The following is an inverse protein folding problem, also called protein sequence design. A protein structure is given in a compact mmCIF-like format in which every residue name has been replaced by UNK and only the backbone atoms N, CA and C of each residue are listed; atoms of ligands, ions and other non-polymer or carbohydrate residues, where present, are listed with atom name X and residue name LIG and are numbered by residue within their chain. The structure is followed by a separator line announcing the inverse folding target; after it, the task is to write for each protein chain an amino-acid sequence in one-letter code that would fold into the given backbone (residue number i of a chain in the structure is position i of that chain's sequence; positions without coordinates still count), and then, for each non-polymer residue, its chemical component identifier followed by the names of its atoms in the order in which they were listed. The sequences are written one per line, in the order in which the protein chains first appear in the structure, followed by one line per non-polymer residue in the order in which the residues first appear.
data_IF_905423954787
#
_entry.id   IF_905423954787
#
_cell.length_a   1.000
_cell.length_b   1.000
_cell.length_c   1.000
_cell.angle_alpha   90.00
_cell.angle_beta   90.00
_cell.angle_gamma   90.00
#
_symmetry.space_group_name_H-M   'P 1'
#
loop_
_entity.id
_entity.type
_entity.pdbx_description
1 polymer ?
#
# COMPACT_ATOMS: atom_id res chain seq x y z
N UNK A 1 -10.56 -30.81 26.64
CA UNK A 1 -9.01 -30.02 26.79
C UNK A 1 -9.35 -30.42 24.98
N UNK A 2 -9.83 -31.47 24.21
CA UNK A 2 -10.02 -31.65 22.86
C UNK A 2 -10.46 -30.28 22.15
N UNK A 3 -11.47 -29.76 22.70
CA UNK A 3 -11.93 -28.64 21.86
C UNK A 3 -11.27 -27.47 21.78
N UNK A 4 -10.58 -26.84 23.15
CA UNK A 4 -9.60 -26.07 23.67
C UNK A 4 -8.08 -26.24 22.55
N UNK A 5 -7.86 -27.69 22.21
CA UNK A 5 -6.97 -27.68 20.98
C UNK A 5 -7.46 -27.76 19.52
N UNK A 6 -8.87 -27.69 19.37
CA UNK A 6 -9.55 -27.36 18.28
C UNK A 6 -9.35 -26.30 17.35
N UNK A 7 -10.08 -25.28 18.79
CA UNK A 7 -10.14 -23.98 18.74
C UNK A 7 -8.98 -23.11 18.05
N UNK A 8 -7.80 -23.20 19.31
CA UNK A 8 -6.40 -23.24 18.45
C UNK A 8 -6.00 -23.16 17.56
N UNK A 9 -5.89 -24.71 17.23
CA UNK A 9 -5.55 -24.67 15.86
C UNK A 9 -6.10 -24.31 14.90
N UNK A 10 -7.60 -23.81 14.74
CA UNK A 10 -8.16 -23.30 13.89
C UNK A 10 -8.11 -21.67 14.16
N UNK A 11 -7.72 -21.21 14.88
CA UNK A 11 -7.11 -19.58 15.00
C UNK A 11 -5.91 -19.69 14.49
N UNK A 12 -4.95 -20.81 14.82
CA UNK A 12 -3.91 -20.45 14.16
C UNK A 12 -3.85 -20.41 12.52
N UNK A 13 -4.79 -21.51 12.22
CA UNK A 13 -5.08 -21.65 10.57
C UNK A 13 -4.98 -20.84 9.95
N UNK A 14 -6.33 -19.81 10.62
CA UNK A 14 -7.00 -18.53 10.56
C UNK A 14 -5.82 -17.35 10.67
N UNK A 15 -5.04 -17.19 11.16
CA UNK A 15 -4.36 -16.20 11.37
C UNK A 15 -2.70 -16.37 10.13
N UNK A 16 -2.64 -17.44 9.87
CA UNK A 16 -1.79 -18.01 8.70
C UNK A 16 -2.67 -17.27 7.38
N UNK A 17 -3.91 -17.81 7.13
CA UNK A 17 -4.38 -17.30 5.94
C UNK A 17 -4.44 -15.96 6.19
N UNK A 18 -4.67 -14.87 7.30
CA UNK A 18 -4.36 -13.86 7.79
C UNK A 18 -3.64 -12.90 6.98
N UNK A 19 -2.09 -13.96 7.24
CA UNK A 19 -1.24 -13.40 6.98
C UNK A 19 -0.38 -13.26 5.45
N UNK A 20 -0.94 -14.53 4.79
CA UNK A 20 -1.29 -14.99 3.40
C UNK A 20 -2.46 -13.89 2.97
N UNK A 21 -3.27 -13.44 3.36
CA UNK A 21 -3.84 -12.34 2.59
C UNK A 21 -3.36 -11.53 2.69
N UNK A 22 -2.48 -10.58 3.84
CA UNK A 22 -1.65 -9.76 4.33
C UNK A 22 -0.83 -9.58 3.47
N UNK A 23 0.67 -10.56 3.36
CA UNK A 23 1.62 -10.61 1.78
C UNK A 23 0.50 -10.68 0.64
N UNK A 24 -0.05 -10.88 0.08
CA UNK A 24 -0.39 -10.34 -1.71
C UNK A 24 -1.26 -8.88 -1.52
N UNK A 25 -1.56 -8.74 -0.33
CA UNK A 25 -2.81 -7.09 -0.44
C UNK A 25 -1.65 -6.36 -0.30
N UNK A 26 -0.28 -6.25 0.11
CA UNK A 26 0.61 -5.13 0.41
C UNK A 26 1.61 -5.75 -0.51
N UNK A 27 2.37 -6.65 -1.07
CA UNK A 27 3.00 -6.74 -2.19
C UNK A 27 2.98 -5.60 -3.09
N UNK A 28 1.85 -4.47 -3.27
CA UNK A 28 1.80 -3.10 -3.74
C UNK A 28 2.93 -2.45 -2.87
N UNK A 29 3.09 -2.65 -1.53
CA UNK A 29 3.64 -1.35 -1.09
C UNK A 29 5.21 -1.25 -1.57
N UNK A 30 5.98 -2.52 -1.65
CA UNK A 30 6.85 -2.90 -2.26
C UNK A 30 7.25 -2.82 -3.77
N UNK A 31 6.58 -3.05 -4.94
CA UNK A 31 6.43 -3.73 -5.68
C UNK A 31 6.29 -2.68 -6.85
N UNK A 32 4.73 -2.35 -6.47
CA UNK A 32 4.00 -1.04 -7.47
C UNK A 32 5.25 -0.12 -8.41
N UNK A 33 5.97 0.30 -7.40
CA UNK A 33 6.81 1.55 -7.73
C UNK A 33 7.77 0.89 -8.59
N UNK A 34 8.10 0.16 -8.37
CA UNK A 34 9.61 -0.88 -9.34
C UNK A 34 8.83 -1.20 -10.42
N UNK A 35 7.45 -2.09 -10.57
CA UNK A 35 6.99 -1.89 -11.61
C UNK A 35 6.53 -1.23 -12.89
N UNK A 36 5.72 -0.10 -12.09
CA UNK A 36 5.48 1.16 -12.83
C UNK A 36 6.73 1.88 -12.79
N UNK A 37 7.80 2.35 -12.57
CA UNK A 37 8.79 2.79 -12.98
C UNK A 37 9.46 2.15 -14.53
N UNK A 38 9.15 0.79 -14.58
CA UNK A 38 9.79 0.09 -15.43
C UNK A 38 11.18 -0.76 -15.08
N UNK A 39 11.31 -0.97 -13.48
CA UNK A 39 12.40 -1.36 -12.87
C UNK A 39 12.95 -2.78 -12.91
N UNK A 40 12.04 -3.25 -12.87
CA UNK A 40 11.56 -4.50 -12.77
C UNK A 40 10.44 -5.06 -14.02
N UNK A 41 10.67 -6.41 -13.80
CA UNK A 41 9.30 -7.18 -14.75
C UNK A 41 8.43 -7.68 -13.80
N UNK A 42 7.37 -7.79 -13.67
CA UNK A 42 6.23 -7.74 -12.78
C UNK A 42 6.40 -9.15 -11.75
N UNK A 43 6.71 -10.31 -12.49
CA UNK A 43 6.93 -11.76 -11.96
C UNK A 43 8.40 -11.49 -11.68
N UNK A 44 9.25 -11.20 -11.40
CA UNK A 44 10.21 -11.00 -11.06
C UNK A 44 10.18 -10.45 -9.68
N UNK A 45 9.28 -8.88 -9.83
CA UNK A 45 9.49 -7.81 -8.95
C UNK A 45 8.72 -8.63 -7.79
N UNK A 46 7.61 -9.55 -7.64
CA UNK A 46 6.95 -10.70 -6.53
C UNK A 46 7.58 -11.74 -6.13
N UNK A 47 8.73 -11.95 -6.58
CA UNK A 47 9.65 -13.37 -6.91
C UNK A 47 10.32 -13.08 -5.59
N UNK A 48 11.45 -11.56 -5.81
CA UNK A 48 12.16 -11.34 -5.03
C UNK A 48 11.80 -10.58 -3.74
N UNK A 49 10.71 -10.19 -3.81
CA UNK A 49 9.62 -9.63 -2.92
C UNK A 49 9.48 -10.80 -1.61
N UNK A 50 8.71 -11.60 -2.25
CA UNK A 50 8.44 -12.82 -1.49
C UNK A 50 9.80 -13.79 -0.76
N UNK A 51 10.81 -13.58 -1.30
CA UNK A 51 12.05 -13.99 -0.72
C UNK A 51 12.16 -13.33 0.46
N UNK A 52 12.43 -12.07 0.33
CA UNK A 52 13.13 -10.42 0.71
C UNK A 52 12.11 -10.43 2.20
N UNK A 53 11.16 -10.68 2.16
CA UNK A 53 9.58 -11.09 2.97
C UNK A 53 10.20 -12.02 3.84
N UNK A 54 10.32 -13.43 3.25
CA UNK A 54 10.57 -14.49 3.69
C UNK A 54 11.64 -14.49 4.93
N UNK A 55 12.38 -13.80 4.68
CA UNK A 55 14.05 -13.44 5.23
C UNK A 55 13.76 -12.66 6.27
N UNK A 56 12.93 -11.12 6.11
CA UNK A 56 12.76 -10.54 7.11
C UNK A 56 11.82 -11.04 8.48
N UNK A 57 11.15 -12.05 7.68
CA UNK A 57 9.92 -12.41 8.79
C UNK A 57 11.46 -13.29 10.31
N UNK A 58 12.66 -13.69 10.05
CA UNK A 58 13.56 -14.10 10.55
C UNK A 58 14.32 -12.74 11.43
N UNK A 59 14.50 -11.38 11.03
CA UNK A 59 14.96 -10.53 11.42
C UNK A 59 14.99 -9.75 13.06
N UNK A 60 13.71 -9.92 13.66
CA UNK A 60 13.12 -9.82 14.68
C UNK A 60 12.17 -9.92 15.08
N UNK A 61 11.52 -10.00 16.79
CA UNK A 61 10.22 -10.26 17.13
C UNK A 61 9.84 -9.32 18.31
N UNK A 62 10.37 -8.23 18.06
CA UNK A 62 10.11 -6.57 18.34
C UNK A 62 8.41 -6.79 18.50
N UNK A 63 8.08 -6.32 17.29
CA UNK A 63 6.47 -5.98 17.33
C UNK A 63 5.47 -7.27 17.52
N UNK A 64 6.20 -8.65 17.53
CA UNK A 64 5.18 -9.40 18.11
C UNK A 64 5.05 -9.50 19.25
N UNK A 65 5.77 -9.19 19.76
CA UNK A 65 5.84 -9.26 21.63
C UNK A 65 4.81 -7.92 22.17
N UNK A 66 4.57 -6.56 21.24
CA UNK A 66 4.00 -5.43 21.68
C UNK A 66 2.72 -6.16 20.95
N UNK A 67 2.23 -6.85 20.45
CA UNK A 67 0.99 -7.30 19.89
C UNK A 67 0.67 -8.65 20.77
N UNK A 68 1.59 -9.32 21.32
CA UNK A 68 0.94 -10.34 22.04
C UNK A 68 1.21 -10.00 23.57
N UNK A 69 1.27 -8.90 24.23
CA UNK A 69 1.29 -8.65 25.53
C UNK A 69 0.87 -7.14 25.81
N UNK A 70 0.66 -6.02 24.89
CA UNK A 70 0.34 -4.52 25.06
C UNK A 70 -0.73 -4.14 24.83
N UNK A 71 -1.57 -4.68 23.73
CA UNK A 71 -2.58 -3.88 23.86
C UNK A 71 -4.02 -4.16 23.97
N UNK A 72 -4.10 -5.82 24.40
CA UNK A 72 -5.76 -6.56 25.43
C UNK A 72 -4.76 -6.92 26.45
N UNK A 73 -6.10 -6.85 27.59
CA UNK A 73 -5.48 -7.14 28.96
C UNK A 73 -5.27 -8.59 28.53
N UNK A 74 -4.92 -9.44 28.68
CA UNK A 74 -4.79 -11.11 28.75
C UNK A 74 -5.76 -12.16 29.53
N UNK A 75 -5.99 -10.84 30.31
CA UNK A 75 -7.02 -11.36 31.50
C UNK A 75 -8.82 -11.29 31.02
N UNK A 76 -9.36 -12.52 30.45
CA UNK A 76 -10.35 -12.34 30.40
C UNK A 76 -10.74 -12.84 28.88
N UNK A 77 -9.72 -12.41 28.08
CA UNK A 77 -9.34 -13.08 26.32
C UNK A 77 -9.29 -14.52 25.56
N UNK A 78 -10.34 -15.04 26.01
CA UNK A 78 -10.61 -16.43 24.90
C UNK A 78 -10.12 -16.47 23.94
N UNK A 79 -9.54 -17.55 23.35
CA UNK A 79 -9.12 -17.74 21.71
C UNK A 79 -10.32 -17.86 20.79
N UNK A 80 -11.94 -17.66 21.28
CA UNK A 80 -12.80 -17.36 20.37
C UNK A 80 -13.00 -15.94 19.68
N UNK A 81 -12.46 -15.09 20.87
CA UNK A 81 -12.60 -13.03 20.44
C UNK A 81 -11.01 -12.98 19.22
N UNK A 82 -9.98 -14.08 19.65
CA UNK A 82 -8.65 -13.72 18.86
C UNK A 82 -9.62 -14.52 17.06
N UNK A 83 -9.97 -15.39 17.51
CA UNK A 83 -10.87 -16.13 15.92
C UNK A 83 -11.48 -14.96 15.54
N UNK A 84 -12.64 -14.32 16.58
CA UNK A 84 -13.81 -13.38 15.96
C UNK A 84 -12.66 -12.16 14.96
N UNK A 85 -11.83 -11.50 15.74
CA UNK A 85 -10.85 -10.36 15.58
C UNK A 85 -10.16 -10.59 14.42
N UNK A 86 -9.59 -11.95 13.71
CA UNK A 86 -8.97 -12.71 12.31
C UNK A 86 -10.03 -12.23 11.23
N UNK A 87 -11.71 -13.00 11.49
CA UNK A 87 -12.44 -12.71 10.47
C UNK A 87 -12.44 -11.42 10.09
N UNK A 88 -13.07 -10.31 11.25
CA UNK A 88 -12.84 -8.91 10.84
C UNK A 88 -11.95 -8.47 10.36
N UNK A 89 -10.65 -8.08 10.71
CA UNK A 89 -9.29 -8.30 9.81
C UNK A 89 -9.51 -8.82 8.23
N UNK A 90 -9.66 -10.14 7.90
CA UNK A 90 -10.06 -10.79 6.73
C UNK A 90 -10.47 -10.35 5.97
N UNK A 91 -11.97 -9.91 6.79
CA UNK A 91 -13.02 -9.81 5.40
C UNK A 91 -12.80 -8.33 5.16
N UNK A 92 -12.73 -7.50 6.20
CA UNK A 92 -11.99 -6.29 5.46
C UNK A 92 -10.73 -6.10 4.25
N UNK A 93 -9.73 -6.83 4.80
CA UNK A 93 -8.53 -6.80 3.57
C UNK A 93 -8.93 -7.29 2.38
N UNK A 94 -9.91 -8.03 2.40
CA UNK A 94 -10.69 -9.18 1.36
C UNK A 94 -11.49 -7.44 0.48
N UNK A 95 -11.75 -7.29 1.25
CA UNK A 95 -13.07 -6.40 0.55
C UNK A 95 -11.71 -5.35 -0.27
N UNK A 96 -11.79 -4.65 1.04
CA UNK A 96 -10.36 -3.51 0.26
C UNK A 96 -9.92 -4.09 -0.85
N UNK A 97 -9.46 -5.33 -0.95
CA UNK A 97 -8.28 -5.26 -2.50
C UNK A 97 -9.50 -5.53 -3.62
N UNK A 98 -10.54 -6.31 -3.04
CA UNK A 98 -12.09 -6.35 -4.16
C UNK A 98 -12.24 -4.92 -4.80
N UNK A 99 -11.78 -3.66 -3.90
CA UNK A 99 -11.95 -2.76 -5.00
C UNK A 99 -11.22 -1.98 -5.38
N UNK A 100 -9.78 -3.03 -4.67
CA UNK A 100 -8.52 -1.76 -5.21
C UNK A 100 -7.98 -0.88 -4.35
N UNK A 101 -8.43 -0.49 -3.08
CA UNK A 101 -8.14 0.55 -2.44
C UNK A 101 -6.88 -0.57 -1.73
N UNK A 102 -5.70 0.70 -1.71
CA UNK A 102 -4.36 0.66 -0.59
C UNK A 102 -5.03 0.27 1.03
N UNK A 103 -5.58 -0.25 1.96
CA UNK A 103 -5.63 -0.44 2.72
C UNK A 103 -4.64 -0.80 4.06
N UNK A 104 -4.39 -0.54 4.97
CA UNK A 104 -3.69 -0.94 6.43
C UNK A 104 -4.13 -2.26 6.96
N UNK A 105 -3.29 -3.22 6.92
CA UNK A 105 -3.43 -4.62 7.30
C UNK A 105 -3.27 -4.47 8.50
N UNK A 106 -2.60 -3.83 9.19
CA UNK A 106 -2.14 -2.98 10.12
C UNK A 106 -3.30 -2.93 10.99
N UNK A 107 -4.27 -1.71 10.38
CA UNK A 107 -5.48 -1.46 11.04
C UNK A 107 -6.41 -2.07 10.96
N UNK A 108 -6.53 -3.05 9.93
CA UNK A 108 -7.48 -4.20 9.84
C UNK A 108 -7.41 -4.79 11.31
N UNK A 109 -6.41 -5.80 11.66
CA UNK A 109 -6.32 -6.39 12.35
C UNK A 109 -6.35 -5.80 13.82
N UNK A 110 -5.74 -4.49 14.16
CA UNK A 110 -6.00 -3.94 15.62
C UNK A 110 -7.47 -3.64 15.39
N UNK A 111 -7.81 -2.87 14.32
CA UNK A 111 -9.69 -2.90 14.65
C UNK A 111 -10.17 -4.23 15.03
N UNK A 112 -10.27 -5.42 14.26
CA UNK A 112 -10.40 -6.78 14.44
C UNK A 112 -10.43 -6.92 16.00
N UNK A 113 -9.69 -6.54 16.34
CA UNK A 113 -9.07 -7.17 17.71
C UNK A 113 -9.79 -6.31 18.90
N UNK A 114 -9.88 -5.19 18.67
CA UNK A 114 -10.48 -3.98 19.53
C UNK A 114 -11.94 -4.31 19.71
N UNK A 115 -12.57 -3.97 18.32
CA UNK A 115 -13.68 -4.31 18.55
C UNK A 115 -14.11 -5.84 18.96
N UNK A 116 -13.92 -7.01 18.40
CA UNK A 116 -14.05 -8.17 19.22
C UNK A 116 -13.47 -7.95 20.77
N UNK A 117 -12.40 -7.77 21.16
CA UNK A 117 -12.24 -7.72 22.86
C UNK A 117 -13.66 -6.64 23.54
N UNK A 118 -13.47 -5.70 22.85
CA UNK A 118 -14.84 -4.26 23.59
C UNK A 118 -16.04 -5.31 23.02
N UNK A 119 -16.45 -6.10 22.22
CA UNK A 119 -17.79 -6.88 22.40
C UNK A 119 -17.43 -7.78 23.76
N UNK A 120 -16.11 -8.75 23.83
CA UNK A 120 -16.17 -9.72 24.79
C UNK A 120 -16.03 -9.25 26.51
N UNK A 121 -15.32 -7.89 26.67
CA UNK A 121 -14.96 -7.63 27.72
C UNK A 121 -15.45 -6.30 28.25
N UNK A 122 -15.68 -5.71 27.25
CA UNK A 122 -16.21 -4.15 27.17
C UNK A 122 -15.09 -3.01 26.72
N UNK A 123 -14.64 -2.00 27.28
CA UNK A 123 -13.61 -1.01 26.98
C UNK A 123 -12.53 -1.24 27.92
N UNK A 124 -12.55 -2.00 29.45
CA UNK A 124 -11.51 -1.92 30.01
C UNK A 124 -10.44 -3.10 29.89
N UNK A 125 -11.17 -3.95 28.18
CA UNK A 125 -10.20 -4.43 28.07
C UNK A 125 -9.47 -4.52 27.10
N UNK A 126 -9.40 -2.85 26.46
CA UNK A 126 -8.58 -2.45 25.99
C UNK A 126 -7.47 -1.68 26.76
N UNK A 127 -5.93 -1.20 26.46
CA UNK A 127 -5.07 -0.44 26.71
C UNK A 127 -4.60 0.46 25.80
N UNK A 128 -5.78 1.57 26.47
CA UNK A 128 -5.79 2.74 25.59
C UNK A 128 -4.83 3.49 25.29
N UNK A 129 -3.80 3.71 26.39
CA UNK A 129 -2.50 3.80 26.38
C UNK A 129 -1.47 3.43 25.31
N UNK A 130 -1.80 1.77 25.32
CA UNK A 130 -0.86 0.97 24.25
C UNK A 130 -1.36 1.29 22.77
N UNK A 131 -2.54 1.72 22.54
CA UNK A 131 -3.66 1.78 21.70
C UNK A 131 -3.08 3.13 20.61
N UNK A 132 -3.19 4.06 21.46
CA UNK A 132 -2.71 5.06 21.31
C UNK A 132 -1.09 5.57 21.12
N UNK A 133 -0.24 5.42 21.75
CA UNK A 133 1.07 5.54 21.37
C UNK A 133 1.73 4.05 20.34
N UNK A 134 1.20 3.00 20.38
CA UNK A 134 2.16 1.97 19.52
C UNK A 134 1.51 2.04 17.86
N UNK A 135 -0.14 2.30 18.10
CA UNK A 135 -0.66 2.11 16.88
C UNK A 135 -1.30 3.49 16.30
N UNK A 136 -2.03 4.53 16.81
CA UNK A 136 -2.65 5.48 16.82
C UNK A 136 -1.87 6.46 15.75
N UNK A 137 -0.49 6.65 17.04
CA UNK A 137 0.11 7.64 16.24
C UNK A 137 1.10 7.49 16.07
N UNK A 138 1.68 6.31 15.74
CA UNK A 138 2.61 5.52 14.51
C UNK A 138 1.77 6.06 12.85
N UNK A 139 0.49 5.59 12.78
CA UNK A 139 -0.09 5.55 11.85
C UNK A 139 -0.43 6.65 11.10
N UNK A 140 -0.14 7.85 12.42
CA UNK A 140 -0.29 9.61 11.45
C UNK A 140 1.02 9.86 11.41
N UNK A 141 2.28 9.33 12.00
CA UNK A 141 3.33 10.15 12.03
C UNK A 141 4.22 9.68 10.68
N UNK A 142 4.28 8.38 10.85
CA UNK A 142 4.82 7.71 9.53
C UNK A 142 4.72 7.87 8.03
N UNK A 143 3.62 8.59 7.33
CA UNK A 143 3.82 8.94 6.36
C UNK A 143 4.08 9.83 6.18
N UNK A 144 3.83 10.92 6.84
CA UNK A 144 4.12 11.86 7.37
C UNK A 144 5.65 12.17 7.65
N UNK A 145 6.76 11.48 8.24
CA UNK A 145 8.01 11.44 8.57
C UNK A 145 8.57 10.36 7.03
N UNK A 146 7.50 9.49 6.38
CA UNK A 146 8.59 8.92 5.25
C UNK A 146 8.14 9.84 3.93
N UNK A 147 6.99 10.55 4.08
CA UNK A 147 6.72 11.47 2.89
C UNK A 147 7.76 12.73 2.70
N UNK A 148 7.74 13.40 4.29
CA UNK A 148 9.15 14.60 3.98
C UNK A 148 10.43 13.41 3.93
N UNK A 149 10.90 12.70 4.05
CA UNK A 149 11.76 12.29 4.01
C UNK A 149 12.28 12.01 2.69
N UNK A 150 11.45 11.42 1.79
CA UNK A 150 11.09 11.12 0.40
C UNK A 150 11.31 12.27 -0.49
N UNK A 151 10.67 13.39 -0.13
CA UNK A 151 10.46 15.03 -0.35
C UNK A 151 12.14 15.69 -0.50
N UNK A 152 12.24 15.44 0.65
CA UNK A 152 13.82 16.19 0.84
C UNK A 152 14.62 15.18 -0.26
N UNK A 153 15.05 13.90 -0.03
CA UNK A 153 15.56 12.96 -0.73
C UNK A 153 15.58 13.16 -2.14
N UNK A 154 14.50 13.16 -2.41
CA UNK A 154 14.25 13.32 -4.03
C UNK A 154 14.67 15.09 -4.69
N UNK A 155 14.35 15.93 -3.95
CA UNK A 155 15.23 17.27 -4.01
C UNK A 155 16.43 17.65 -4.01
N UNK A 156 17.28 16.43 -3.24
CA UNK A 156 18.02 16.08 -3.01
C UNK A 156 19.16 15.33 -4.20
N UNK A 157 18.49 14.52 -4.92
CA UNK A 157 18.94 13.62 -5.51
C UNK A 157 18.58 14.63 -7.23
N UNK A 158 17.26 15.08 -7.37
CA UNK A 158 17.64 16.39 -8.70
C UNK A 158 18.51 17.47 -8.39
N UNK A 159 18.60 17.77 -7.58
CA UNK A 159 19.90 18.92 -6.84
C UNK A 159 21.21 18.44 -7.46
N UNK A 160 21.59 17.44 -7.40
CA UNK A 160 22.77 16.21 -7.50
C UNK A 160 22.74 16.56 -9.12
N UNK A 161 22.26 16.16 -9.61
CA UNK A 161 21.67 15.40 -11.25
C UNK A 161 21.93 16.69 -12.33
N UNK A 162 21.33 17.51 -11.23
CA UNK A 162 20.91 19.00 -12.70
C UNK A 162 22.27 19.14 -13.47
N UNK A 163 23.57 19.16 -13.12
CA UNK A 163 24.11 19.60 -13.72
C UNK A 163 25.26 18.39 -14.86
N UNK A 164 24.25 17.35 -15.06
CA UNK A 164 24.66 15.75 -15.78
C UNK A 164 24.14 16.34 -17.00
N UNK A 165 24.75 17.13 -18.08
CA UNK A 165 24.94 17.51 -19.61
C UNK A 165 25.05 16.53 -20.57
N UNK A 166 26.38 15.46 -19.64
CA UNK A 166 26.76 14.61 -20.60
C UNK A 166 26.38 13.25 -20.57
N UNK A 167 25.34 13.01 -22.32
CA UNK A 167 24.84 11.90 -22.66
C UNK A 167 25.29 10.76 -22.36
N UNK A 168 26.75 10.29 -22.05
CA UNK A 168 27.04 9.50 -21.69
C UNK A 168 27.02 9.22 -19.85
N UNK A 169 27.43 10.19 -18.94
CA UNK A 169 26.42 9.88 -17.96
C UNK A 169 25.57 10.33 -17.16
N UNK A 170 24.13 10.52 -18.32
CA UNK A 170 23.14 10.62 -18.08
C UNK A 170 22.51 8.83 -18.33
N UNK A 171 23.22 8.11 -18.98
CA UNK A 171 22.86 6.94 -19.58
C UNK A 171 23.27 6.18 -18.32
N UNK A 172 24.40 6.46 -17.49
CA UNK A 172 25.18 6.02 -16.46
C UNK A 172 24.90 6.15 -15.47
N UNK A 173 24.20 7.30 -15.17
CA UNK A 173 23.32 8.52 -13.54
C UNK A 173 21.49 7.35 -13.58
N UNK A 174 21.64 7.04 -14.70
CA UNK A 174 19.85 6.67 -15.03
C UNK A 174 20.18 4.66 -15.15
N UNK A 175 21.32 4.07 -14.95
CA UNK A 175 21.51 3.43 -14.80
C UNK A 175 21.82 2.76 -13.03
N UNK A 176 21.85 3.86 -12.66
CA UNK A 176 22.12 3.69 -10.98
C UNK A 176 21.44 3.90 -10.39
N UNK A 177 20.30 5.16 -10.96
CA UNK A 177 19.33 4.77 -10.02
C UNK A 177 17.76 3.68 -10.43
N UNK A 178 18.28 2.98 -11.52
CA UNK A 178 17.57 1.99 -11.77
C UNK A 178 17.49 0.87 -10.60
N UNK A 179 19.34 0.53 -10.52
CA UNK A 179 19.82 -0.52 -9.57
C UNK A 179 19.32 -0.37 -8.09
N UNK A 180 19.76 1.20 -8.10
CA UNK A 180 19.34 1.77 -6.15
C UNK A 180 18.27 1.68 -6.07
N UNK A 181 17.31 1.80 -7.52
CA UNK A 181 15.29 1.56 -7.10
C UNK A 181 15.17 -0.11 -6.30
N UNK A 182 16.06 -0.84 -7.63
CA UNK A 182 15.70 -2.44 -7.72
C UNK A 182 16.28 -2.64 -5.78
N UNK A 183 17.33 -1.88 -5.17
CA UNK A 183 17.93 -2.65 -4.38
C UNK A 183 16.93 -1.98 -2.78
N UNK A 184 16.52 -0.46 -3.16
CA UNK A 184 15.54 0.10 -2.48
C UNK A 184 14.24 -0.95 -2.12
N UNK A 185 13.47 -1.35 -3.17
CA UNK A 185 12.46 -2.21 -3.22
C UNK A 185 12.74 -3.18 -2.58
N UNK A 186 13.91 -4.13 -2.67
CA UNK A 186 14.49 -5.24 -1.78
C UNK A 186 14.41 -4.74 -0.84
N UNK A 187 14.40 -3.35 -0.20
CA UNK A 187 14.89 -3.33 1.32
C UNK A 187 13.19 -3.08 1.88
N UNK A 188 12.83 -2.36 1.06
CA UNK A 188 11.36 -2.11 1.87
C UNK A 188 10.60 -3.67 1.67
N UNK A 189 10.68 -4.44 0.98
CA UNK A 189 10.26 -5.89 0.98
C UNK A 189 10.86 -6.64 2.11
N UNK A 190 12.35 -6.50 2.80
CA UNK A 190 12.68 -6.95 3.76
C UNK A 190 12.22 -6.17 4.62
N UNK A 191 12.24 -4.81 5.06
CA UNK A 191 11.28 -4.39 6.04
C UNK A 191 9.63 -4.54 6.34
N UNK A 192 9.08 -5.16 5.10
CA UNK A 192 7.83 -5.21 5.25
C UNK A 192 7.99 -6.67 5.81
N UNK A 193 8.75 -7.90 5.60
CA UNK A 193 8.21 -9.44 6.31
C UNK A 193 8.94 -9.17 7.83
N UNK A 194 10.00 -8.09 7.92
CA UNK A 194 10.10 -7.58 9.75
C UNK A 194 9.24 -7.29 10.27
N UNK A 195 8.16 -5.94 9.86
CA UNK A 195 7.12 -5.48 10.13
C UNK A 195 5.61 -6.70 10.24
N UNK A 196 5.68 -6.81 9.18
CA UNK A 196 4.45 -7.95 8.75
C UNK A 196 3.89 -9.11 9.25
N UNK A 197 5.22 -10.07 9.03
CA UNK A 197 5.11 -11.32 9.28
C UNK A 197 4.73 -11.24 11.37
N UNK A 198 5.77 -10.43 11.74
CA UNK A 198 5.53 -10.18 12.99
C UNK A 198 4.25 -10.36 14.32
N UNK A 199 3.29 -9.78 13.32
CA UNK A 199 1.54 -8.85 13.56
C UNK A 199 0.92 -10.50 13.54
N UNK A 200 1.02 -11.38 12.65
CA UNK A 200 0.64 -12.57 12.88
C UNK A 200 1.05 -13.67 13.46
N UNK A 201 2.76 -13.10 13.92
CA UNK A 201 3.87 -14.10 15.12
C UNK A 201 2.85 -13.93 16.17
N UNK A 202 2.53 -12.27 16.25
CA UNK A 202 2.28 -11.98 17.72
C UNK A 202 0.81 -12.33 18.14
N UNK A 203 -0.29 -12.63 17.06
CA UNK A 203 -1.59 -12.91 17.04
C UNK A 203 -1.57 -14.41 17.74
N UNK A 204 -0.62 -15.23 17.12
CA UNK A 204 -0.37 -16.77 17.51
C UNK A 204 0.13 -16.95 18.68
N UNK A 205 1.15 -16.20 19.18
CA UNK A 205 1.86 -15.93 20.33
C UNK A 205 0.78 -15.95 21.79
N UNK A 206 -0.21 -14.63 21.15
CA UNK A 206 -1.31 -14.65 21.98
C UNK A 206 -2.48 -15.79 22.35
N UNK A 207 -2.49 -16.14 20.51
CA UNK A 207 -3.26 -17.17 20.76
C UNK A 207 -2.83 -18.16 21.57
N UNK A 208 -1.68 -18.82 22.02
CA UNK A 208 -1.14 -19.64 22.75
C UNK A 208 -0.90 -19.16 24.39
N UNK A 209 -0.62 -18.37 24.76
CA UNK A 209 -0.87 -17.42 25.76
C UNK A 209 -1.96 -17.82 26.69
N UNK A 210 -3.09 -17.32 25.79
CA UNK A 210 -4.32 -17.29 26.44
C UNK A 210 -4.91 -18.41 26.44
N UNK A 211 -4.53 -19.67 25.64
CA UNK A 211 -4.74 -21.11 26.33
C UNK A 211 -3.94 -21.71 27.07
N UNK A 212 -3.39 -21.14 27.35
CA UNK A 212 -2.23 -21.88 28.70
C UNK A 212 -1.02 -22.81 28.12
N UNK A 213 -1.09 -22.68 26.63
CA UNK A 213 0.32 -23.18 26.23
C UNK A 213 1.93 -22.73 25.78
N UNK A 214 1.26 -21.21 26.28
CA UNK A 214 2.80 -20.39 26.87
C UNK A 214 2.34 -19.95 27.64
N UNK A 215 3.71 -19.92 28.31
CA UNK A 215 3.61 -18.30 29.19
C UNK A 215 3.50 -17.41 28.92
N UNK A 216 2.86 -16.48 29.50
CA UNK A 216 2.63 -14.65 29.40
C UNK A 216 4.63 -14.18 29.19
N UNK A 217 4.55 -13.34 28.11
CA UNK A 217 5.47 -13.08 27.94
C UNK A 217 6.63 -13.24 27.34
N UNK A 218 6.24 -14.85 26.59
CA UNK A 218 6.92 -15.80 25.86
C UNK A 218 7.13 -15.29 24.44
N UNK A 219 8.57 -15.55 23.72
CA UNK A 219 8.70 -14.70 22.81
C UNK A 219 7.89 -16.03 22.09
N UNK A 220 7.69 -15.91 20.42
CA UNK A 220 7.42 -16.31 19.39
C UNK A 220 7.96 -17.77 19.06
N UNK A 221 7.14 -19.14 19.04
CA UNK A 221 8.19 -19.91 18.79
C UNK A 221 8.58 -20.47 17.39
N UNK A 222 9.86 -21.11 17.36
CA UNK A 222 10.12 -21.09 15.64
C UNK A 222 9.51 -21.50 14.97
N UNK A 223 8.24 -22.42 14.80
CA UNK A 223 7.56 -22.72 14.27
C UNK A 223 6.39 -21.65 13.68
N UNK A 224 5.84 -20.99 14.62
CA UNK A 224 5.26 -19.85 14.32
C UNK A 224 5.71 -18.57 13.84
N UNK A 225 7.29 -18.55 13.83
CA UNK A 225 8.35 -17.40 13.04
C UNK A 225 8.13 -18.14 11.41
N UNK A 226 8.40 -19.82 11.50
CA UNK A 226 8.95 -20.01 9.86
C UNK A 226 7.24 -19.91 9.13
N UNK A 227 6.44 -20.44 9.51
CA UNK A 227 4.95 -20.46 9.20
C UNK A 227 4.08 -18.99 8.94
N UNK A 228 4.87 -18.43 9.85
CA UNK A 228 3.97 -16.95 9.53
C UNK A 228 5.03 -16.31 8.02
N UNK A 229 6.05 -16.53 8.40
CA UNK A 229 7.21 -16.09 7.51
C UNK A 229 6.86 -16.80 5.53
N UNK A 230 6.66 -17.98 5.58
CA UNK A 230 6.01 -18.65 4.77
C UNK A 230 4.67 -18.51 4.11
N UNK A 231 4.07 -17.95 4.67
CA UNK A 231 2.60 -17.95 4.94
C UNK A 231 2.64 -16.12 4.13
N UNK A 232 3.25 -15.53 4.69
CA UNK A 232 3.24 -14.20 4.09
C UNK A 232 4.40 -14.45 2.43
N UNK A 233 5.51 -14.54 2.55
CA UNK A 233 5.66 -15.02 1.38
C UNK A 233 4.84 -15.46 0.23
N UNK A 234 4.40 -16.57 0.47
CA UNK A 234 3.17 -16.95 -0.57
C UNK A 234 2.50 -16.32 -1.09
N UNK A 235 1.81 -15.45 0.10
CA UNK A 235 0.57 -14.34 -0.03
C UNK A 235 1.42 -13.23 -1.21
N UNK A 236 2.41 -12.75 -0.69
CA UNK A 236 3.28 -12.15 -1.74
C UNK A 236 3.67 -12.55 -3.29
N UNK A 237 3.89 -14.00 -3.36
CA UNK A 237 4.99 -14.18 -4.63
C UNK A 237 3.29 -14.23 -5.61
N UNK A 238 2.56 -14.52 -4.92
CA UNK A 238 0.72 -14.49 -5.66
C UNK A 238 0.37 -12.97 -6.26
N UNK A 239 0.82 -12.02 -5.04
CA UNK A 239 0.58 -10.17 -5.54
C UNK A 239 -0.89 -9.73 -5.08
N UNK A 240 -0.63 -9.01 -5.89
CA UNK A 240 -2.03 -8.08 -4.79
C UNK A 240 -2.54 -7.32 -6.37
N UNK A 241 -2.43 -7.57 -7.55
CA UNK A 241 -2.52 -7.14 -9.27
C UNK A 241 -3.59 -5.65 -9.06
N UNK A 242 -4.85 -6.11 -8.39
CA UNK A 242 -5.58 -4.96 -7.68
C UNK A 242 -4.90 -3.44 -7.41
N UNK A 243 -4.10 -4.10 -6.34
CA UNK A 243 -3.75 -2.98 -5.48
C UNK A 243 -2.31 -2.09 -6.22
N UNK A 244 -1.62 -3.03 -7.15
CA UNK A 244 -0.70 -2.41 -7.87
C UNK A 244 -0.73 -1.61 -8.78
N UNK A 245 -1.80 -2.06 -9.16
CA UNK A 245 -2.52 -1.13 -10.01
C UNK A 245 -2.51 0.14 -9.91
N UNK A 246 -3.28 0.13 -9.02
CA UNK A 246 -3.75 1.50 -8.10
C UNK A 246 -2.71 2.55 -7.98
N UNK A 247 -1.89 1.46 -7.23
CA UNK A 247 -0.06 2.34 -6.49
C UNK A 247 0.64 2.50 -7.44
N UNK A 248 0.75 2.21 -8.58
CA UNK A 248 1.68 2.36 -9.39
C UNK A 248 1.49 3.47 -10.16
N UNK A 249 0.32 3.71 -11.10
CA UNK A 249 0.03 4.86 -11.97
C UNK A 249 -1.25 6.00 -11.04
N UNK A 250 -1.91 5.07 -9.90
CA UNK A 250 -2.78 6.22 -9.65
C UNK A 250 -2.59 7.34 -8.55
N UNK A 251 -1.63 7.44 -8.09
CA UNK A 251 -1.11 8.57 -7.09
C UNK A 251 -0.37 9.70 -7.72
N UNK A 252 1.07 9.09 -8.26
CA UNK A 252 1.60 10.13 -8.78
C UNK A 252 2.76 9.83 -10.00
N UNK A 253 2.72 9.76 -10.77
CA UNK A 253 3.91 9.70 -12.54
C UNK A 253 5.92 9.49 -11.81
N UNK A 254 6.21 8.32 -10.95
CA UNK A 254 7.53 8.38 -10.31
C UNK A 254 8.61 7.76 -11.66
N UNK A 255 9.34 8.49 -11.54
CA UNK A 255 11.00 7.77 -12.66
C UNK A 255 11.52 7.33 -11.31
N UNK A 256 12.69 6.15 -12.27
CA UNK A 256 13.32 5.48 -11.24
C UNK A 256 14.28 6.37 -9.56
N UNK A 257 14.63 7.25 -10.00
CA UNK A 257 15.24 8.50 -8.88
C UNK A 257 14.37 8.62 -7.95
N UNK A 258 12.92 9.19 -8.12
CA UNK A 258 12.24 9.59 -7.10
C UNK A 258 11.63 8.22 -6.16
N UNK A 259 11.47 6.77 -7.20
CA UNK A 259 11.45 5.47 -6.80
C UNK A 259 12.00 4.95 -5.59
N UNK A 260 13.24 5.29 -6.09
CA UNK A 260 14.65 5.21 -5.04
C UNK A 260 14.47 5.85 -3.88
N UNK A 261 14.31 7.23 -4.21
CA UNK A 261 14.04 7.97 -2.87
C UNK A 261 12.94 7.36 -2.18
N UNK A 262 12.02 7.13 -2.43
CA UNK A 262 10.50 6.91 -1.86
C UNK A 262 10.70 5.43 -0.83
N UNK A 263 10.89 4.57 -1.59
CA UNK A 263 11.40 3.32 -1.01
C UNK A 263 12.38 3.36 -0.36
N UNK A 264 13.67 4.18 -0.29
CA UNK A 264 14.60 4.34 0.71
C UNK A 264 13.87 4.79 2.06
N UNK A 265 13.21 6.00 2.13
CA UNK A 265 12.29 6.80 3.37
C UNK A 265 11.22 5.76 3.90
N UNK A 266 10.70 5.03 3.08
CA UNK A 266 9.62 4.23 3.53
C UNK A 266 10.12 2.91 4.60
N UNK A 267 11.24 2.41 3.35
CA UNK A 267 12.28 1.10 3.89
C UNK A 267 12.58 1.38 5.38
N UNK A 268 13.29 2.73 5.62
CA UNK A 268 13.82 3.31 6.84
C UNK A 268 13.12 3.97 7.91
N UNK A 269 11.69 4.42 7.27
CA UNK A 269 10.81 4.65 8.53
C UNK A 269 10.36 2.72 8.79
N UNK A 270 10.00 2.14 7.94
CA UNK A 270 9.37 0.85 8.57
C UNK A 270 10.37 0.09 9.61
N UNK A 271 11.61 0.35 9.13
CA UNK A 271 12.66 -0.52 9.85
C UNK A 271 12.68 -0.10 11.67
N UNK A 272 13.02 1.15 11.11
CA UNK A 272 13.11 1.69 12.41
C UNK A 272 12.33 1.75 12.93
N UNK A 273 10.60 2.28 13.16
CA UNK A 273 9.57 1.48 13.35
C UNK A 273 9.60 0.10 14.11
N UNK A 274 9.82 -0.90 13.53
CA UNK A 274 9.82 -2.10 13.76
C UNK A 274 11.00 -2.30 14.79
N UNK A 275 12.43 -1.72 14.91
CA UNK A 275 12.90 -1.89 16.24
C UNK A 275 12.53 -1.30 17.34
N UNK A 276 11.36 -0.18 17.14
CA UNK A 276 11.18 0.14 18.26
C UNK A 276 10.06 -0.52 18.89
N UNK A 277 9.46 -1.76 18.33
CA UNK A 277 8.53 -2.79 18.58
C UNK A 277 7.10 -2.20 18.17
N UNK A 278 7.41 -0.51 17.29
CA UNK A 278 5.79 -0.12 17.07
C UNK A 278 5.18 -0.86 15.75
N UNK A 279 4.02 -1.07 15.64
CA UNK A 279 3.52 -1.84 14.78
C UNK A 279 2.93 -0.70 13.98
N UNK A 280 3.55 -0.13 13.02
CA UNK A 280 3.35 0.67 11.66
C UNK A 280 2.67 0.52 10.70
N UNK A 281 1.71 1.11 10.37
CA UNK A 281 1.13 0.33 8.51
C UNK A 281 2.37 1.02 7.18
N UNK A 282 2.82 0.25 7.02
CA UNK A 282 3.30 -0.22 5.71
C UNK A 282 2.75 0.12 4.64
N UNK A 283 1.62 0.45 4.37
CA UNK A 283 0.94 0.69 3.16
C UNK A 283 1.21 2.31 3.33
N UNK A 284 0.79 2.93 4.42
CA UNK A 284 0.58 4.64 4.88
C UNK A 284 2.11 4.98 4.67
N UNK A 285 3.01 4.44 5.19
CA UNK A 285 4.41 4.72 5.00
C UNK A 285 5.18 4.69 3.54
N UNK A 286 4.39 3.30 2.75
CA UNK A 286 5.22 3.53 1.64
C UNK A 286 4.17 4.80 0.67
N UNK A 287 2.72 4.72 1.13
CA UNK A 287 1.73 5.43 0.12
C UNK A 287 2.68 7.26 0.14
N UNK A 288 2.66 7.76 1.56
CA UNK A 288 3.54 8.88 2.49
C UNK A 288 4.83 9.21 1.83
N UNK A 289 5.54 8.14 1.30
CA UNK A 289 7.06 8.09 0.91
C UNK A 289 6.94 8.61 -0.84
N UNK A 290 5.73 7.88 -1.59
CA UNK A 290 5.46 7.95 -2.50
C UNK A 290 4.64 9.33 -3.15
N UNK A 291 3.86 9.89 -2.02
CA UNK A 291 3.79 11.09 -2.36
C UNK A 291 4.44 12.27 -2.44
N UNK A 292 5.44 12.10 -1.13
CA UNK A 292 6.64 12.82 -1.04
C UNK A 292 7.71 12.86 -2.22
N UNK A 293 7.55 11.85 -2.75
CA UNK A 293 8.71 11.63 -3.87
C UNK A 293 8.10 12.43 -5.11
N UNK A 294 7.00 12.67 -5.08
CA UNK A 294 6.43 13.12 -6.22
C UNK A 294 6.15 14.33 -5.87
N UNK A 295 5.78 15.00 -5.13
CA UNK A 295 6.01 16.77 -4.26
C UNK A 295 7.66 17.17 -4.29
N UNK A 296 8.64 15.83 -4.06
CA UNK A 296 10.08 16.49 -4.55
C UNK A 296 10.75 17.29 -5.72
N UNK A 297 10.14 16.56 -6.58
CA UNK A 297 10.27 17.37 -8.29
C UNK A 297 9.85 17.92 -8.41
N UNK A 298 10.40 19.31 -9.14
CA UNK A 298 9.60 20.41 -9.93
C UNK A 298 8.91 20.10 -11.04
N UNK A 299 7.37 20.41 -10.83
CA UNK A 299 6.75 20.24 -11.90
C UNK A 299 6.16 18.82 -11.41
N UNK A 300 6.50 17.97 -10.50
CA UNK A 300 5.82 16.89 -9.45
C UNK A 300 4.15 16.75 -9.59
N UNK A 301 3.38 15.66 -10.04
CA UNK A 301 2.01 16.06 -9.76
C UNK A 301 1.81 14.75 -8.90
N UNK A 302 0.85 14.73 -8.00
CA UNK A 302 0.22 14.18 -7.33
C UNK A 302 -1.12 14.31 -7.62
N UNK A 303 -2.28 13.13 -7.60
CA UNK A 303 -3.41 12.88 -7.91
C UNK A 303 -3.99 13.29 -6.48
N UNK A 304 -5.01 14.02 -6.41
CA UNK A 304 -5.59 14.55 -5.07
C UNK A 304 -6.76 13.78 -4.76
N UNK A 305 -7.66 13.41 -5.91
CA UNK A 305 -8.67 12.16 -5.96
C UNK A 305 -8.32 11.14 -5.23
N UNK A 306 -7.43 10.62 -5.75
CA UNK A 306 -6.79 8.86 -5.47
C UNK A 306 -6.03 9.50 -3.94
N UNK A 307 -5.69 10.39 -3.40
CA UNK A 307 -4.84 10.41 -2.29
C UNK A 307 -6.07 10.64 -1.27
N UNK A 308 -6.92 11.38 -1.50
CA UNK A 308 -8.22 11.33 -0.83
C UNK A 308 -8.85 10.02 -0.56
N UNK A 309 -9.14 9.15 -1.22
CA UNK A 309 -9.59 8.27 -0.99
C UNK A 309 -8.86 7.04 -0.45
N UNK A 310 -7.87 7.47 -0.74
CA UNK A 310 -6.67 6.64 0.58
C UNK A 310 -6.70 7.13 1.83
N UNK A 311 -6.84 8.45 1.94
CA UNK A 311 -7.28 9.11 3.30
C UNK A 311 -8.38 8.21 4.49
N UNK A 312 -9.48 8.37 3.49
CA UNK A 312 -10.88 8.17 3.79
C UNK A 312 -10.78 6.40 3.86
N UNK A 313 -9.99 5.63 2.81
CA UNK A 313 -9.84 4.10 3.42
C UNK A 313 -9.21 3.69 4.61
N UNK A 314 -7.91 4.79 4.84
CA UNK A 314 -7.20 4.91 5.94
C UNK A 314 -7.87 4.83 7.30
N UNK A 315 -8.74 6.23 7.42
CA UNK A 315 -9.57 6.36 8.34
C UNK A 315 -10.73 5.29 8.81
N UNK A 316 -11.43 4.85 7.88
CA UNK A 316 -12.62 3.63 7.79
C UNK A 316 -11.95 2.46 8.27
N UNK A 317 -10.76 1.96 7.84
CA UNK A 317 -10.19 0.77 8.22
C UNK A 317 -10.56 -0.08 9.62
N UNK A 318 -9.86 0.81 10.81
CA UNK A 318 -10.02 0.38 12.23
C UNK A 318 -11.35 0.54 12.32
N UNK A 319 -12.45 1.31 12.25
CA UNK A 319 -13.43 1.41 13.11
C UNK A 319 -14.44 0.56 11.87
N UNK A 320 -14.24 0.07 10.71
CA UNK A 320 -15.33 -0.99 9.88
C UNK A 320 -14.56 -2.51 10.27
N UNK A 321 -13.21 -2.42 10.47
CA UNK A 321 -12.63 -3.79 10.86
C UNK A 321 -13.43 -4.23 12.27
N UNK A 322 -13.36 -3.28 13.53
CA UNK A 322 -14.01 -3.18 14.54
C UNK A 322 -15.51 -3.77 14.45
N UNK A 323 -16.05 -3.39 13.42
CA UNK A 323 -17.40 -3.57 13.82
C UNK A 323 -17.49 -5.05 13.35
N UNK A 324 -16.74 -5.31 12.08
CA UNK A 324 -17.10 -6.75 11.70
C UNK A 324 -16.47 -7.75 12.66
N UNK A 325 -15.30 -7.68 13.25
CA UNK A 325 -14.76 -8.22 14.68
C UNK A 325 -15.76 -8.35 15.69
N UNK A 326 -16.50 -7.58 16.26
CA UNK A 326 -17.82 -7.52 17.34
C UNK A 326 -18.70 -7.97 16.61
N UNK A 327 -18.82 -7.70 15.70
CA UNK A 327 -20.45 -8.88 15.01
C UNK A 327 -19.88 -10.81 15.24
N UNK A 328 -18.72 -10.44 14.95
CA UNK A 328 -17.85 -11.77 15.02
C UNK A 328 -18.15 -12.58 16.04
N UNK A 329 -17.16 -11.82 17.16
CA UNK A 329 -17.31 -12.01 18.97
C UNK A 329 -18.90 -12.31 18.98
N UNK A 330 -20.12 -11.33 18.90
CA UNK A 330 -20.94 -11.49 18.98
C UNK A 330 -21.52 -12.87 18.93
N UNK A 331 -21.43 -13.79 17.78
CA UNK A 331 -21.82 -14.74 17.05
C UNK A 331 -20.82 -16.15 18.20
N UNK A 332 -19.42 -15.39 18.26
CA UNK A 332 -18.77 -16.70 18.57
C UNK A 332 -18.93 -16.97 20.67
N UNK A 333 -19.58 -15.75 20.95
CA UNK A 333 -20.20 -15.76 22.14
C UNK A 333 -21.31 -16.81 22.65
N UNK A 334 -22.10 -17.27 21.47
CA UNK A 334 -23.17 -17.90 21.76
C UNK A 334 -22.49 -19.43 21.59
N UNK A 335 -21.46 -19.22 22.10
CA UNK A 335 -20.47 -20.89 21.59
C UNK A 335 -20.67 -21.91 20.66
N UNK A 336 -20.88 -23.27 21.20
CA UNK A 336 -19.81 -24.03 19.76
C UNK A 336 -20.83 -23.59 17.74
N UNK A 337 -22.04 -23.71 18.11
CA UNK A 337 -22.27 -23.10 16.57
C UNK A 337 -22.09 -21.53 16.58
N UNK A 338 -21.95 -20.98 17.56
CA UNK A 338 -22.17 -19.54 16.91
C UNK A 338 -20.60 -19.40 16.15
N UNK A 339 -19.49 -19.97 17.01
CA UNK A 339 -18.04 -19.96 16.25
C UNK A 339 -18.07 -21.02 14.68
N UNK A 340 -19.14 -21.85 14.95
CA UNK A 340 -19.20 -22.51 13.36
C UNK A 340 -19.90 -21.84 12.74
N UNK A 341 -20.75 -20.73 12.82
CA UNK A 341 -21.04 -19.70 11.87
C UNK A 341 -21.01 -18.91 11.55
N UNK A 342 -19.20 -18.44 12.51
CA UNK A 342 -18.34 -17.10 12.10
C UNK A 342 -17.35 -17.82 10.95
N UNK A 343 -17.23 -18.98 11.17
CA UNK A 343 -16.28 -19.73 10.33
C UNK A 343 -17.09 -19.84 8.93
N UNK A 344 -18.27 -19.83 9.09
CA UNK A 344 -19.04 -20.54 7.76
C UNK A 344 -19.23 -19.06 7.03
N UNK A 345 -19.20 -17.77 7.47
CA UNK A 345 -19.35 -16.85 7.18
C UNK A 345 -17.78 -16.17 6.67
N UNK A 346 -17.18 -16.30 7.56
CA UNK A 346 -15.06 -16.06 6.50
C UNK A 346 -15.29 -16.53 5.84
N UNK A 347 -15.56 -17.77 5.89
CA UNK A 347 -15.40 -18.74 4.08
C UNK A 347 -16.72 -18.39 2.97
N UNK A 348 -17.43 -18.45 3.41
CA UNK A 348 -18.60 -18.04 2.57
C UNK A 348 -18.21 -16.09 1.82
N UNK A 349 -18.03 -15.58 2.87
CA UNK A 349 -17.85 -14.08 2.17
C UNK A 349 -16.00 -13.94 1.68
N UNK A 350 -15.05 -14.71 2.35
CA UNK A 350 -13.72 -14.84 1.48
C UNK A 350 -14.14 -15.67 -0.23
N UNK A 351 -15.13 -16.38 -0.26
CA UNK A 351 -15.68 -17.26 -1.67
C UNK A 351 -16.46 -16.10 -2.43
N UNK A 352 -17.34 -15.62 -1.66
CA UNK A 352 -18.02 -14.40 -2.52
C UNK A 352 -17.15 -12.79 -3.09
N UNK A 353 -16.51 -13.10 -2.05
CA UNK A 353 -15.21 -11.92 -2.53
C UNK A 353 -14.23 -12.48 -3.78
N UNK A 354 -13.84 -13.90 -3.81
CA UNK A 354 -13.45 -14.47 -4.56
C UNK A 354 -14.02 -14.48 -5.86
N UNK A 355 -15.18 -14.86 -5.75
CA UNK A 355 -16.04 -15.16 -7.21
C UNK A 355 -16.64 -13.56 -7.77
N UNK A 356 -16.34 -12.59 -6.81
CA UNK A 356 -16.81 -11.29 -7.50
C UNK A 356 -15.55 -10.51 -8.26
N UNK A 357 -14.23 -11.24 -7.56
CA UNK A 357 -13.11 -10.23 -7.72
C UNK A 357 -13.00 -11.13 -9.40
N UNK A 358 -13.16 -12.37 -9.81
CA UNK A 358 -13.09 -13.08 -11.16
C UNK A 358 -14.14 -12.56 -12.38
N UNK A 359 -15.12 -11.31 -11.88
CA UNK A 359 -15.91 -10.41 -12.98
C UNK A 359 -14.87 -9.47 -13.66
N UNK A 360 -13.76 -8.89 -13.23
CA UNK A 360 -12.63 -8.39 -13.67
C UNK A 360 -11.46 -8.74 -13.29
N UNK A 361 -11.18 -9.79 -14.40
CA UNK A 361 -9.76 -10.06 -13.56
C UNK A 361 -8.42 -9.14 -14.05
N UNK A 362 -7.67 -8.67 -13.09
CA UNK A 362 -6.74 -7.84 -12.92
C UNK A 362 -5.59 -8.59 -12.77
N UNK A 363 -4.24 -9.01 -13.64
CA UNK A 363 -3.24 -9.67 -13.19
C UNK A 363 -1.87 -9.15 -13.66
N UNK A 364 -0.93 -9.83 -13.76
CA UNK A 364 0.70 -9.43 -13.74
C UNK A 364 0.56 -8.83 -15.73
N UNK A 365 -0.15 -9.43 -16.59
CA UNK A 365 -0.62 -9.14 -17.95
C UNK A 365 -0.73 -7.55 -18.31
N UNK A 366 -2.41 -7.29 -17.51
CA UNK A 366 -2.83 -6.19 -17.63
C UNK A 366 -2.98 -4.72 -16.39
N UNK A 367 -1.64 -5.35 -15.32
CA UNK A 367 -1.81 -4.61 -14.37
C UNK A 367 -1.30 -3.12 -14.31
N UNK A 368 -0.26 -2.71 -15.76
CA UNK A 368 0.21 -2.11 -16.09
C UNK A 368 -1.07 -1.23 -17.38
N UNK A 369 -2.18 -1.63 -17.41
CA UNK A 369 -3.16 -1.31 -18.53
C UNK A 369 -3.71 0.20 -17.73
N UNK A 370 -3.92 1.33 -18.53
CA UNK A 370 -4.28 2.20 -17.96
C UNK A 370 -5.77 2.10 -18.41
N UNK A 371 -7.22 1.86 -17.41
CA UNK A 371 -8.24 1.80 -17.67
C UNK A 371 -8.60 3.39 -18.15
N UNK A 372 -9.47 3.54 -19.14
CA UNK A 372 -9.81 4.67 -20.36
C UNK A 372 -10.90 5.65 -18.98
N UNK A 373 -10.83 4.99 -17.95
CA UNK A 373 -11.84 6.12 -16.79
C UNK A 373 -11.17 7.01 -15.61
N UNK A 374 -10.40 7.49 -16.57
CA UNK A 374 -9.70 8.63 -16.00
C UNK A 374 -11.16 9.78 -16.76
N UNK A 375 -11.94 10.20 -15.84
CA UNK A 375 -12.31 11.78 -15.70
C UNK A 375 -11.19 12.59 -15.92
N UNK A 376 -11.15 13.04 -16.82
CA UNK A 376 -9.94 13.90 -17.09
C UNK A 376 -9.90 14.94 -15.72
N UNK A 377 -9.24 14.69 -15.30
CA UNK A 377 -8.99 15.65 -13.72
C UNK A 377 -8.46 16.56 -14.19
N UNK A 378 -9.56 17.80 -14.25
CA UNK A 378 -9.06 19.53 -14.24
C UNK A 378 -8.05 19.55 -13.03
N UNK A 379 -6.78 20.26 -13.25
CA UNK A 379 -5.67 20.66 -12.56
C UNK A 379 -5.82 20.84 -11.34
N UNK A 380 -5.53 20.05 -10.03
CA UNK A 380 -6.24 20.38 -8.15
C UNK A 380 -5.99 21.43 -8.25
N UNK A 381 -6.83 22.80 -7.69
CA UNK A 381 -6.29 24.10 -7.56
C UNK A 381 -5.14 24.17 -6.39
N UNK A 382 -4.48 23.50 -6.14
CA UNK A 382 -3.32 23.66 -5.71
C UNK A 382 -1.77 23.76 -6.72
N UNK A 383 -2.22 23.08 -7.98
CA UNK A 383 -1.18 22.78 -8.96
C UNK A 383 -1.19 24.14 -9.38
N UNK A 384 -3.15 24.55 -9.95
CA UNK A 384 -3.06 25.71 -10.49
C UNK A 384 -2.18 26.86 -9.95
N UNK A 385 -2.62 27.09 -8.66
CA UNK A 385 -2.17 28.05 -7.45
C UNK A 385 -0.67 28.14 -7.82
N UNK A 386 0.05 27.28 -7.67
CA UNK A 386 1.51 26.71 -7.97
C UNK A 386 2.22 27.36 -9.23
N UNK A 387 1.17 27.09 -10.51
CA UNK A 387 1.73 27.57 -11.54
C UNK A 387 1.31 29.32 -12.03
N UNK A 388 0.96 29.76 -11.47
CA UNK A 388 0.40 31.56 -11.33
C UNK A 388 1.67 31.61 -10.34
N UNK A 389 2.22 31.21 -9.57
CA UNK A 389 3.34 31.86 -9.10
C UNK A 389 4.70 31.71 -9.85
N UNK A 390 4.83 31.05 -10.58
CA UNK A 390 5.76 30.76 -11.80
C UNK A 390 5.80 32.72 -12.94
N UNK A 391 6.70 33.05 -13.16
CA UNK A 391 7.10 34.45 -14.12
C UNK A 391 6.71 34.01 -15.28
N UNK A 392 6.27 34.50 -16.18
CA UNK A 392 5.35 34.50 -17.38
C UNK A 392 7.08 34.21 -18.13
N UNK A 393 7.29 32.86 -19.41
CA UNK A 393 8.34 32.86 -19.64
C UNK A 393 8.26 34.05 -20.80
N UNK A 394 10.01 34.64 -20.78
CA UNK A 394 10.00 35.45 -21.74
C UNK A 394 9.74 35.50 -23.23
N UNK A 395 9.06 35.96 -23.44
CA UNK A 395 8.50 36.33 -24.77
C UNK A 395 9.70 36.44 -25.92
N UNK A 396 10.16 34.91 -26.30
CA UNK A 396 11.34 35.02 -27.56
C UNK A 396 11.12 34.37 -28.93
N UNK A 397 11.42 35.36 -30.20
CA UNK A 397 11.22 34.56 -31.55
C UNK A 397 10.07 34.20 -31.78
N UNK A 398 9.24 35.53 -32.57
CA UNK A 398 8.02 34.89 -33.62
C UNK A 398 8.25 34.22 -34.96
N UNK A 399 7.32 33.46 -35.51
CA UNK A 399 7.91 32.49 -36.50
C UNK A 399 7.69 33.39 -38.07
N UNK A 400 8.96 33.60 -38.41
CA UNK A 400 8.58 34.05 -39.98
C UNK A 400 7.46 33.50 -40.63
N UNK A 401 6.78 34.48 -41.21
CA UNK A 401 5.39 34.32 -42.04
C UNK A 401 6.16 34.46 -43.20
N UNK A 402 6.94 33.61 -44.02
CA UNK A 402 7.10 33.94 -45.96
C UNK A 402 5.72 33.14 -46.41
N UNK A 403 4.66 34.74 -46.49
CA UNK A 403 4.07 34.47 -47.72
C UNK A 403 4.30 34.88 -49.06
N UNK A 404 4.53 33.56 -49.62
CA UNK A 404 4.90 33.69 -51.67
C UNK A 404 3.45 34.14 -51.96
N UNK A 405 3.71 35.28 -52.73
CA UNK A 405 2.31 36.19 -53.25
C UNK A 405 3.02 35.65 -54.93
N UNK A 406 2.44 35.55 -55.59
CA UNK A 406 2.56 35.11 -57.25
C UNK A 406 2.20 36.45 -57.96
N UNK A 407 3.07 36.80 -58.58
CA UNK A 407 2.67 37.90 -59.58
C UNK A 407 1.95 38.01 -60.43
N UNK A 408 1.36 39.15 -61.25
CA UNK A 408 0.06 39.20 -62.11
C UNK A 408 0.89 38.85 -63.26
N UNK A 409 0.20 37.71 -64.22
CA UNK A 409 0.12 37.76 -65.60
C UNK A 409 -0.31 38.95 -66.09
N UNK A 410 0.60 39.04 -67.77
CA UNK A 410 0.45 39.97 -68.39
C UNK A 410 -0.86 39.33 -69.33
N UNK A 411 -1.20 40.74 -70.06
CA UNK A 411 -2.35 40.76 -70.69
C UNK A 411 -2.02 40.34 -72.29
N UNK A 412 -3.04 39.83 -72.66
CA UNK A 412 -3.11 40.02 -74.57
C UNK A 412 -4.39 40.99 -75.09
N UNK A 413 -3.90 41.51 -76.03
CA UNK A 413 -4.66 42.81 -76.98
C UNK A 413 -5.99 41.89 -77.78
N UNK A 414 -6.64 42.67 -78.29
CA UNK A 414 -8.14 42.18 -79.09
C UNK A 414 -9.45 41.99 -79.36
N UNK A 415 -10.04 42.29 -78.94
CA UNK A 415 -10.97 42.20 -80.28
C UNK A 415 -12.29 43.66 -80.17
N UNK A 416 -12.96 43.77 -81.17
CA UNK A 416 -13.25 44.88 -81.53
C UNK A 416 -14.97 45.83 -81.35
N UNK A 417 -14.79 46.61 -81.22
CA UNK A 417 -16.38 47.81 -80.70
C UNK A 417 -17.29 47.05 -82.07
N UNK A 418 -18.56 47.54 -82.15
CA UNK A 418 -19.55 47.57 -82.78
C UNK A 418 -20.45 48.77 -82.44
N UNK A 419 -20.49 49.51 -83.13
CA UNK A 419 -22.02 50.81 -82.84
C UNK A 419 -23.15 50.76 -82.68
N UNK A 420 -23.60 52.07 -82.89
CA UNK A 420 -24.83 52.39 -82.76
C UNK A 420 -25.86 51.88 -81.56
N UNK A 421 -26.67 52.87 -81.38
CA UNK A 421 -27.77 53.52 -81.58
C UNK A 421 -28.93 52.67 -80.88
N UNK A 422 -30.16 53.27 -80.05
CA UNK A 422 -31.02 54.14 -80.02
C UNK A 422 -31.25 54.97 -78.87
#
# INVERSE_FOLDING_TARGET
MEHITLLLAIVVVTALVFDFTNGFHDTANAMATTISTGAMKPKTAVAMSAVLNLIGAFLSVEVAKTISGGIVNEDGIRTEVIFAALVGAILWNLLTWLLGLPSSSSHALFGGLIGAAVMSAGWSSINGGTVVTKVLLPAIAAPLVAGIAAMLATRLTYRINRNVTDPNQQKSTAKGYRAGQIASAGLVSLAHGTNDAQKTMGIITLALVTSGVLAPGSNPPMWVIVSAGIAIALGTYLGGWRIIRTMGKGLTDLQPPQGFAAQTSAATVILASSHLGFSLSTTQSCSGAVMGAGLGRKGGVVRWSTATRMFVAWGLTLPAAALVGAGAEFLTKQGPWGVAATAVILVGGSFAIWVASRREPVDHTNVNDTEATTVDEPQGVVTTAMAAVAPPPTAGAVPDLSTTIPAPSAAPDDTPRPAATV
#
